data_IF_394475508034
#
_entry.id   IF_394475508034
#
_cell.length_a   1.000
_cell.length_b   1.000
_cell.length_c   1.000
_cell.angle_alpha   90.00
_cell.angle_beta   90.00
_cell.angle_gamma   90.00
#
_symmetry.space_group_name_H-M   'P 1'
#
loop_
_entity.id
_entity.type
_entity.pdbx_description
1 polymer ?
#
# COMPACT_ATOMS: atom_id res chain seq x y z
N UNK A 1 -11.92 -13.10 7.66
CA UNK A 1 -12.25 -11.42 7.06
C UNK A 1 -11.31 -10.98 6.79
N UNK A 2 -9.91 -9.96 7.66
CA UNK A 2 -9.15 -8.94 7.60
C UNK A 2 -8.27 -9.34 6.92
N UNK A 3 -7.48 -10.88 6.98
CA UNK A 3 -6.56 -10.67 6.84
C UNK A 3 -6.67 -11.44 4.94
N UNK A 4 -8.13 -11.94 4.98
CA UNK A 4 -8.71 -12.40 3.66
C UNK A 4 -8.65 -11.20 2.79
N UNK A 5 -9.19 -10.19 3.26
CA UNK A 5 -9.45 -8.65 2.77
C UNK A 5 -8.13 -8.19 2.19
N UNK A 6 -7.03 -8.66 2.79
CA UNK A 6 -5.66 -7.38 2.42
C UNK A 6 -5.09 -8.97 1.33
N UNK A 7 -5.15 -10.66 1.60
CA UNK A 7 -4.74 -11.37 0.44
C UNK A 7 -5.08 -11.40 -1.07
N UNK A 8 -6.46 -11.48 -0.89
CA UNK A 8 -7.24 -11.29 -1.90
C UNK A 8 -8.14 -9.87 -2.41
N UNK A 9 -8.02 -8.87 -1.97
CA UNK A 9 -7.61 -7.61 -2.29
C UNK A 9 -6.69 -7.15 -3.12
N UNK A 10 -6.82 -7.32 -4.67
CA UNK A 10 -5.81 -7.13 -5.53
C UNK A 10 -4.90 -5.66 -5.43
N UNK A 11 -6.04 -4.48 -5.00
CA UNK A 11 -5.52 -2.96 -4.78
C UNK A 11 -4.87 -3.25 -3.53
N UNK A 12 -5.25 -3.89 -2.67
CA UNK A 12 -4.00 -3.74 -1.10
C UNK A 12 -2.54 -4.27 -1.34
N UNK A 13 -3.12 -5.58 -2.10
CA UNK A 13 -1.56 -6.18 -2.27
C UNK A 13 -0.67 -5.49 -3.26
N UNK A 14 -1.35 -4.89 -4.24
CA UNK A 14 -0.41 -4.08 -5.35
C UNK A 14 -0.04 -2.66 -4.40
N UNK A 15 -0.65 -2.02 -3.78
CA UNK A 15 -0.52 -1.26 -3.16
C UNK A 15 0.61 -1.40 -2.04
N UNK A 16 0.86 -2.87 -1.68
CA UNK A 16 1.76 -2.86 -0.60
C UNK A 16 3.29 -2.82 -1.12
N UNK A 17 2.88 -3.39 -2.21
CA UNK A 17 4.03 -4.39 -2.95
C UNK A 17 4.29 -2.86 -3.73
N UNK A 18 3.86 -1.46 -4.31
CA UNK A 18 4.61 -0.52 -4.61
C UNK A 18 5.05 0.57 -3.39
N UNK A 19 4.45 0.09 -2.47
CA UNK A 19 5.23 1.01 -0.94
C UNK A 19 6.34 0.17 -0.86
N UNK A 20 6.62 -1.09 -1.12
CA UNK A 20 7.65 -1.59 -0.80
C UNK A 20 9.01 -1.42 -1.85
N UNK A 21 8.38 -1.12 -3.23
CA UNK A 21 9.08 -1.30 -4.25
C UNK A 21 9.58 0.57 -4.14
N UNK A 22 9.02 1.49 -3.54
CA UNK A 22 9.47 2.67 -3.19
C UNK A 22 10.47 2.99 -2.10
N UNK A 23 10.25 2.37 -1.24
CA UNK A 23 11.19 1.88 0.14
C UNK A 23 12.77 1.24 -0.40
N UNK A 24 12.34 0.37 -0.86
CA UNK A 24 13.66 -0.09 -1.86
C UNK A 24 14.59 1.04 -2.37
N UNK A 25 13.51 1.44 -3.81
CA UNK A 25 14.33 2.54 -4.19
C UNK A 25 15.24 3.65 -3.22
N UNK A 26 14.47 3.95 -2.23
CA UNK A 26 14.76 4.87 -1.08
C UNK A 26 16.09 4.54 -0.32
N UNK A 27 16.24 3.25 0.00
CA UNK A 27 16.85 2.42 0.54
C UNK A 27 18.09 2.40 -0.36
N UNK A 28 17.98 2.79 -1.79
CA UNK A 28 19.15 2.04 -2.64
C UNK A 28 19.66 3.73 -3.18
N UNK A 29 19.17 4.77 -2.51
CA UNK A 29 19.38 6.08 -3.62
C UNK A 29 20.87 6.42 -2.72
N UNK A 30 21.98 6.36 -3.89
CA UNK A 30 23.26 6.81 -2.85
C UNK A 30 22.70 8.46 -3.14
N UNK A 31 23.08 9.38 -1.71
CA UNK A 31 23.11 10.51 -1.71
C UNK A 31 24.27 11.04 -1.20
N UNK A 32 24.92 11.99 -1.88
CA UNK A 32 26.35 12.24 -1.58
C UNK A 32 26.70 12.46 -0.44
N UNK A 33 25.57 13.04 0.53
CA UNK A 33 25.58 13.41 1.74
C UNK A 33 24.93 12.99 2.59
N UNK A 34 24.40 11.80 2.40
CA UNK A 34 24.15 10.48 3.67
C UNK A 34 25.73 9.43 3.72
N UNK A 35 25.96 9.58 5.06
CA UNK A 35 26.99 9.19 5.57
C UNK A 35 26.47 7.64 5.92
N UNK A 36 25.34 7.41 6.00
CA UNK A 36 25.23 5.94 5.90
C UNK A 36 24.29 5.44 5.20
N UNK A 37 23.81 4.58 4.03
CA UNK A 37 22.72 3.83 3.37
C UNK A 37 21.74 3.28 4.65
N UNK A 38 20.47 3.98 4.44
CA UNK A 38 19.42 3.65 5.30
C UNK A 38 19.96 1.72 5.33
N UNK A 39 19.75 1.58 6.56
CA UNK A 39 20.38 0.15 6.55
C UNK A 39 19.21 -1.20 6.73
N UNK A 40 18.85 -2.26 6.26
CA UNK A 40 17.65 -2.71 6.20
C UNK A 40 16.71 -2.73 7.60
N UNK A 41 17.22 -2.38 8.93
CA UNK A 41 16.54 -2.38 10.02
C UNK A 41 16.07 -1.14 9.74
N UNK A 42 16.14 -0.04 9.23
CA UNK A 42 15.61 1.61 8.40
C UNK A 42 14.52 1.32 7.78
N UNK A 43 14.03 0.39 6.52
CA UNK A 43 13.44 0.36 5.75
C UNK A 43 12.40 -0.93 6.39
N UNK A 44 12.39 -1.73 7.32
CA UNK A 44 11.53 -2.56 8.12
C UNK A 44 10.77 -1.60 8.81
N UNK A 45 11.67 -0.83 9.82
CA UNK A 45 10.65 0.20 10.40
C UNK A 45 9.98 1.59 9.55
N UNK A 46 10.20 1.91 8.59
CA UNK A 46 9.96 2.85 7.47
C UNK A 46 8.47 1.87 7.43
N UNK A 47 8.20 0.65 6.46
CA UNK A 47 7.50 -0.37 6.28
C UNK A 47 6.24 -0.17 7.55
N UNK A 48 6.64 -0.36 8.80
CA UNK A 48 5.74 -0.65 9.69
C UNK A 48 5.24 0.52 10.04
N UNK A 49 5.46 1.60 9.85
CA UNK A 49 5.33 2.84 10.15
C UNK A 49 4.17 3.10 8.89
N UNK A 50 4.36 2.97 7.82
CA UNK A 50 3.70 3.22 6.64
C UNK A 50 2.41 2.59 6.49
N UNK A 51 2.50 1.29 7.37
CA UNK A 51 1.64 0.26 7.10
C UNK A 51 0.72 0.56 8.07
N UNK A 52 0.97 0.28 9.64
CA UNK A 52 0.50 1.00 10.60
C UNK A 52 -0.85 2.27 10.02
N UNK A 53 0.07 3.54 9.80
CA UNK A 53 -0.43 4.23 9.17
C UNK A 53 -1.80 4.55 8.52
N UNK A 54 -1.45 3.38 7.70
CA UNK A 54 -2.34 2.89 6.58
C UNK A 54 -3.59 2.32 7.19
N UNK A 55 -3.60 1.46 8.02
CA UNK A 55 -4.26 0.83 8.98
C UNK A 55 -5.32 1.48 9.78
N UNK A 56 -4.85 2.41 10.28
CA UNK A 56 -5.40 3.30 11.36
C UNK A 56 -6.06 4.19 10.60
N UNK A 57 -5.58 4.52 9.82
CA UNK A 57 -6.91 5.56 8.75
C UNK A 57 -7.62 5.01 8.08
N UNK A 58 -7.39 3.93 7.35
CA UNK A 58 -8.76 2.90 6.80
C UNK A 58 -9.19 2.52 7.69
N UNK A 59 -8.85 1.89 8.98
CA UNK A 59 -10.26 1.90 9.90
C UNK A 59 -10.72 3.25 10.79
N UNK A 60 -10.17 4.26 9.91
CA UNK A 60 -11.14 5.64 10.66
C UNK A 60 -12.21 5.80 9.80
N UNK A 61 -12.26 5.68 9.09
CA UNK A 61 -12.70 5.81 7.37
C UNK A 61 -13.88 4.46 7.54
N UNK A 62 -13.69 3.46 7.63
CA UNK A 62 -14.29 2.60 7.22
C UNK A 62 -15.10 2.25 8.51
N UNK A 63 -14.83 2.20 9.61
CA UNK A 63 -15.58 2.87 11.34
C UNK A 63 -16.61 3.62 10.84
N UNK A 64 -15.92 5.07 10.45
CA UNK A 64 -16.92 6.19 10.25
C UNK A 64 -18.53 5.90 8.89
N UNK A 65 -17.61 5.15 8.16
CA UNK A 65 -18.76 4.68 7.26
C UNK A 65 -19.70 4.00 7.82
N UNK A 66 -19.29 2.67 8.24
CA UNK A 66 -20.73 1.73 8.64
C UNK A 66 -21.46 2.48 9.95
N UNK A 67 -20.81 3.28 10.64
CA UNK A 67 -21.29 3.81 11.43
C UNK A 67 -22.52 5.12 11.33
N UNK A 68 -22.07 5.50 9.79
CA UNK A 68 -23.19 6.58 9.29
C UNK A 68 -22.64 7.85 9.13
N UNK A 69 -21.86 8.03 10.01
CA UNK A 69 -21.10 9.30 9.96
C UNK A 69 -20.31 9.51 9.23
N UNK A 70 -19.91 9.36 7.92
CA UNK A 70 -19.53 9.23 6.63
C UNK A 70 -19.64 8.29 5.42
N UNK A 71 -19.90 8.93 3.84
CA UNK A 71 -20.24 8.14 3.12
C UNK A 71 -19.54 8.57 1.80
N UNK A 72 -18.86 7.97 0.62
CA UNK A 72 -18.52 8.03 -0.12
C UNK A 72 -19.00 7.24 -1.59
N UNK A 73 -19.49 7.37 -2.68
CA UNK A 73 -19.82 7.27 -4.11
C UNK A 73 -18.56 5.82 -4.30
N UNK A 74 -19.15 4.40 -4.58
CA UNK A 74 -17.92 3.39 -4.59
C UNK A 74 -17.14 4.28 -6.23
N UNK A 75 -17.72 4.56 -7.25
CA UNK A 75 -16.86 5.01 -8.52
C UNK A 75 -15.66 6.23 -7.89
N UNK A 76 -16.13 6.86 -7.81
CA UNK A 76 -14.75 7.97 -7.52
C UNK A 76 -13.69 7.43 -6.22
N UNK A 77 -14.26 6.51 -5.60
CA UNK A 77 -13.29 5.98 -4.10
C UNK A 77 -12.13 4.87 -4.88
N UNK A 78 -12.92 3.81 -5.52
CA UNK A 78 -12.63 3.04 -6.50
C UNK A 78 -11.24 3.43 -7.15
N UNK A 79 -11.74 4.16 -8.01
CA UNK A 79 -10.83 5.68 -9.20
C UNK A 79 -9.79 5.69 -8.46
N UNK A 80 -9.48 6.39 -6.98
CA UNK A 80 -8.79 7.25 -6.38
C UNK A 80 -7.93 6.00 -5.51
N UNK A 81 -8.35 5.02 -5.72
CA UNK A 81 -7.36 3.55 -5.23
C UNK A 81 -6.70 3.40 -6.00
N UNK A 82 -6.78 3.15 -7.35
CA UNK A 82 -5.94 3.03 -8.35
C UNK A 82 -5.19 3.64 -8.68
N UNK A 83 -5.45 5.04 -9.01
CA UNK A 83 -4.64 6.57 -8.33
C UNK A 83 -3.73 6.05 -7.80
N UNK A 84 -3.68 5.45 -6.39
CA UNK A 84 -3.02 5.87 -5.30
C UNK A 84 -2.04 5.15 -5.88
N UNK A 85 -1.98 3.65 -6.54
CA UNK A 85 -1.19 2.53 -6.41
C UNK A 85 -0.41 3.24 -8.19
N UNK A 86 -1.04 3.95 -9.49
CA UNK A 86 0.15 4.87 -10.37
C UNK A 86 0.73 5.61 -9.42
N UNK A 87 0.10 6.57 -8.34
CA UNK A 87 1.26 7.44 -7.55
C UNK A 87 2.38 6.82 -6.98
N UNK A 88 1.95 5.62 -6.11
CA UNK A 88 3.71 4.74 -5.57
C UNK A 88 4.32 4.40 -6.83
N UNK A 89 3.72 3.63 -8.00
CA UNK A 89 4.85 3.18 -9.23
C UNK A 89 5.91 4.39 -9.18
N UNK A 90 4.91 5.76 -9.71
CA UNK A 90 5.58 6.56 -10.26
C UNK A 90 6.53 7.16 -9.60
N UNK A 91 6.53 7.27 -8.31
CA UNK A 91 7.30 7.68 -6.88
C UNK A 91 8.47 6.46 -6.86
N UNK A 92 8.41 5.45 -7.05
CA UNK A 92 8.52 4.53 -6.78
C UNK A 92 10.26 4.57 -8.47
N UNK A 93 9.86 5.30 -9.35
CA UNK A 93 10.70 5.42 -10.66
C UNK A 93 11.36 6.69 -10.56
N UNK A 94 10.75 7.77 -9.76
CA UNK A 94 11.33 8.89 -9.73
C UNK A 94 12.96 8.69 -9.03
N UNK A 95 14.36 8.98 -9.67
CA UNK A 95 15.34 9.26 -9.03
C UNK A 95 15.78 10.02 -8.37
N UNK A 96 16.10 9.72 -6.83
CA UNK A 96 16.03 10.84 -5.66
C UNK A 96 17.34 11.74 -5.70
N UNK A 97 17.70 12.05 -7.10
CA UNK A 97 18.72 12.95 -7.26
C UNK A 97 18.42 14.45 -6.82
N UNK A 98 17.59 14.94 -6.10
CA UNK A 98 17.55 16.11 -5.60
C UNK A 98 17.46 15.76 -3.92
N UNK A 99 18.79 17.05 -3.63
CA UNK A 99 18.92 17.71 -2.39
C UNK A 99 18.03 17.44 -1.17
N UNK A 100 16.91 17.59 -1.92
CA UNK A 100 15.48 17.99 -0.75
C UNK A 100 15.18 16.76 -0.46
N UNK A 101 15.15 16.65 1.09
CA UNK A 101 14.76 15.63 1.90
C UNK A 101 13.76 15.00 1.52
N UNK A 102 13.63 13.51 1.10
CA UNK A 102 12.40 12.93 0.76
C UNK A 102 11.63 12.40 1.65
N UNK A 103 10.46 13.29 1.26
CA UNK A 103 8.75 13.36 1.89
C UNK A 103 8.73 11.97 3.13
N UNK A 104 8.47 12.54 3.94
CA UNK A 104 7.93 11.16 4.98
C UNK A 104 7.10 10.12 4.37
N UNK A 105 7.43 8.70 4.46
CA UNK A 105 5.98 8.14 3.58
C UNK A 105 4.53 7.72 4.42
N UNK A 106 4.73 7.47 5.69
CA UNK A 106 4.10 7.58 6.37
C UNK A 106 2.65 8.49 6.44
N UNK A 107 2.74 9.87 5.88
CA UNK A 107 1.35 10.73 5.64
C UNK A 107 1.03 10.39 4.41
N UNK A 108 1.48 10.08 3.43
CA UNK A 108 0.97 9.57 1.78
C UNK A 108 0.22 8.17 2.47
N UNK A 109 0.90 7.37 3.50
CA UNK A 109 0.21 5.83 3.07
C UNK A 109 -1.17 6.11 4.20
N UNK A 110 -1.18 7.28 5.08
CA UNK A 110 -2.54 7.49 5.81
C UNK A 110 -3.36 8.40 5.18
N UNK A 111 -2.84 9.01 4.27
CA UNK A 111 -3.68 9.65 2.89
C UNK A 111 -4.62 8.45 2.04
N UNK A 112 -3.94 7.83 1.50
CA UNK A 112 -4.38 6.73 0.82
C UNK A 112 -5.45 5.41 1.72
N UNK A 113 -4.86 5.45 3.06
CA UNK A 113 -5.71 4.73 3.75
C UNK A 113 -7.11 5.07 4.54
N UNK A 114 -7.42 6.31 4.37
CA UNK A 114 -8.42 7.25 4.13
C UNK A 114 -9.26 6.93 3.14
N UNK A 115 -8.78 6.86 2.16
CA UNK A 115 -9.03 6.44 0.80
C UNK A 115 -9.90 4.63 0.66
N UNK A 116 -8.73 4.17 0.79
CA UNK A 116 -9.27 2.53 0.80
C UNK A 116 -10.43 2.19 1.68
N UNK A 117 -10.51 2.76 3.12
CA UNK A 117 -11.67 2.22 4.08
C UNK A 117 -12.84 3.13 3.56
N UNK A 118 -13.13 4.00 2.37
CA UNK A 118 -14.56 3.87 2.07
C UNK A 118 -14.83 2.83 0.99
N UNK A 119 -13.71 2.49 0.54
CA UNK A 119 -14.08 1.04 -0.41
C UNK A 119 -14.60 -0.27 0.24
N UNK A 120 -14.26 0.08 1.27
CA UNK A 120 -14.75 -1.44 1.60
C UNK A 120 -15.98 -1.23 2.78
N UNK A 121 -16.45 -0.45 2.95
CA UNK A 121 -17.85 0.04 3.79
C UNK A 121 -18.71 -0.99 3.41
N UNK A 122 -19.21 -0.64 2.18
CA UNK A 122 -20.66 -1.26 1.59
C UNK A 122 -20.11 -2.52 2.13
N UNK A 123 -19.33 -3.63 1.60
CA UNK A 123 -18.90 -5.09 1.77
C UNK A 123 -19.23 -5.24 3.00
N UNK A 124 -18.77 -4.81 4.12
CA UNK A 124 -19.01 -5.09 5.75
C UNK A 124 -20.03 -4.46 6.23
N UNK A 125 -20.74 -3.34 5.39
CA UNK A 125 -22.19 -3.22 5.79
C UNK A 125 -23.04 -4.35 5.37
N UNK A 126 -22.94 -5.17 4.57
CA UNK A 126 -23.94 -6.58 4.15
C UNK A 126 -24.08 -7.31 4.72
N UNK A 127 -22.93 -7.47 5.45
CA UNK A 127 -22.81 -8.58 6.86
C UNK A 127 -24.18 -8.33 7.93
N UNK A 128 -24.51 -7.65 7.89
CA UNK A 128 -26.13 -7.47 8.85
C UNK A 128 -25.80 -6.89 10.52
N UNK A 129 -24.61 -6.78 10.45
CA UNK A 129 -24.16 -6.93 12.41
C UNK A 129 -24.73 -6.05 13.04
N UNK A 130 -25.50 -6.21 14.15
CA UNK A 130 -25.44 -5.40 15.34
C UNK A 130 -25.06 -4.41 15.36
N UNK A 131 -25.58 -3.24 15.68
CA UNK A 131 -24.42 -1.35 15.97
C UNK A 131 -24.01 -1.95 17.30
N UNK A 132 -24.36 -2.90 18.18
CA UNK A 132 -23.37 -2.76 19.17
C UNK A 132 -22.08 -3.72 18.95
N UNK A 133 -22.22 -4.98 17.75
CA UNK A 133 -20.77 -5.41 17.56
C UNK A 133 -19.83 -4.95 16.60
N UNK A 134 -20.75 -3.82 16.09
CA UNK A 134 -19.84 -3.15 15.00
C UNK A 134 -18.42 -2.44 15.47
N UNK A 135 -17.81 -2.21 16.68
CA UNK A 135 -16.80 -1.66 17.25
C UNK A 135 -15.82 -2.85 17.68
N UNK A 136 -16.23 -4.38 18.03
CA UNK A 136 -15.12 -5.14 18.38
C UNK A 136 -15.49 -6.33 17.27
N UNK A 137 -15.86 -6.04 15.81
CA UNK A 137 -16.20 -6.58 14.49
C UNK A 137 -14.88 -5.75 13.78
N UNK A 138 -15.04 -4.21 14.10
CA UNK A 138 -14.15 -3.35 13.14
C UNK A 138 -12.62 -3.95 14.02
N UNK A 139 -12.45 -3.98 15.21
CA UNK A 139 -11.17 -3.82 16.20
C UNK A 139 -10.47 -5.24 15.86
N UNK A 140 -10.92 -6.42 15.56
CA UNK A 140 -10.22 -7.45 14.97
C UNK A 140 -10.82 -7.86 13.25
N UNK A 141 -11.22 -7.22 12.55
CA UNK A 141 -10.68 -7.12 11.26
C UNK A 141 -9.71 -6.73 11.30
N UNK A 142 -9.42 -5.21 11.83
CA UNK A 142 -7.74 -4.25 11.27
C UNK A 142 -7.05 -5.09 12.22
N UNK A 143 -6.90 -5.72 13.16
CA UNK A 143 -5.74 -6.69 13.34
C UNK A 143 -5.49 -7.68 12.60
N UNK A 144 -6.67 -8.40 11.71
CA UNK A 144 -6.08 -9.43 10.65
C UNK A 144 -5.80 -8.27 9.25
N UNK A 145 -6.35 -7.10 9.19
CA UNK A 145 -5.60 -6.48 8.03
C UNK A 145 -4.36 -6.23 8.25
N UNK A 146 -3.10 -5.51 9.17
CA UNK A 146 -2.44 -5.28 9.86
C UNK A 146 -1.30 -6.82 10.04
N UNK A 147 -1.84 -7.85 9.97
CA UNK A 147 -1.19 -9.16 10.02
C UNK A 147 -1.29 -9.89 8.45
N UNK A 148 -2.31 -9.70 7.69
CA UNK A 148 -1.85 -9.79 5.87
C UNK A 148 -1.16 -8.76 5.84
N UNK A 149 -0.89 -7.20 5.81
CA UNK A 149 0.01 -6.96 5.63
C UNK A 149 1.34 -7.16 5.87
N UNK A 150 1.63 -7.52 7.49
CA UNK A 150 2.86 -7.91 7.98
C UNK A 150 3.20 -9.57 7.15
N UNK A 151 2.48 -10.12 6.62
CA UNK A 151 2.47 -11.56 5.99
C UNK A 151 3.39 -11.24 4.60
N UNK A 152 2.71 -10.44 3.97
CA UNK A 152 3.07 -9.63 2.55
C UNK A 152 4.09 -9.28 2.78
N UNK A 153 4.48 -8.20 3.19
CA UNK A 153 5.71 -7.80 3.43
C UNK A 153 7.18 -8.67 4.03
N UNK A 154 6.83 -10.12 5.40
CA UNK A 154 7.73 -10.76 5.62
C UNK A 154 7.40 -12.16 4.09
N UNK A 155 6.89 -12.15 3.49
CA UNK A 155 7.01 -12.98 2.09
C UNK A 155 8.01 -12.41 1.36
N UNK A 156 8.04 -10.97 0.97
CA UNK A 156 8.71 -10.30 -0.02
C UNK A 156 9.74 -10.38 0.12
N UNK A 157 10.39 -9.97 1.58
CA UNK A 157 11.79 -9.99 2.21
C UNK A 157 12.04 -11.35 2.03
N UNK A 158 11.46 -12.56 2.76
CA UNK A 158 11.90 -13.58 2.25
C UNK A 158 12.08 -14.42 0.61
N UNK A 159 11.62 -13.53 -0.25
CA UNK A 159 11.60 -14.13 -1.46
C UNK A 159 12.75 -13.03 -1.83
N UNK A 160 12.89 -11.81 -2.01
CA UNK A 160 14.03 -10.98 -2.16
C UNK A 160 15.69 -11.49 -1.81
N UNK A 161 15.39 -12.17 -0.02
CA UNK A 161 16.39 -12.78 0.72
C UNK A 161 17.63 -14.10 -0.34
N UNK A 162 15.97 -15.03 -0.46
CA UNK A 162 16.01 -16.31 -1.36
C UNK A 162 16.77 -15.83 -3.02
N UNK A 163 16.21 -15.24 -3.51
CA UNK A 163 16.43 -14.92 -4.96
C UNK A 163 17.89 -14.02 -5.44
N UNK A 164 18.46 -13.55 -3.88
CA UNK A 164 19.56 -13.23 -3.45
C UNK A 164 20.93 -14.23 -3.63
N UNK A 165 20.49 -15.00 -2.64
CA UNK A 165 21.42 -16.36 -2.36
C UNK A 165 21.09 -17.51 -3.98
N UNK A 166 20.05 -17.79 -4.03
CA UNK A 166 20.29 -18.33 -5.50
C UNK A 166 20.51 -17.67 -6.31
N UNK A 167 20.48 -16.87 -6.80
CA UNK A 167 20.68 -15.82 -7.79
C UNK A 167 21.77 -14.82 -7.91
N UNK A 168 23.23 -15.32 -7.44
CA UNK A 168 23.88 -13.94 -7.25
C UNK A 168 23.92 -12.52 -8.58
N UNK A 169 23.77 -13.35 -9.50
CA UNK A 169 23.87 -12.49 -10.67
C UNK A 169 22.77 -11.22 -10.88
N UNK A 170 21.50 -11.21 -10.81
CA UNK A 170 20.46 -10.43 -10.20
C UNK A 170 20.72 -9.53 -9.52
N UNK A 171 21.98 -9.27 -8.58
CA UNK A 171 22.27 -8.10 -7.72
C UNK A 171 22.50 -6.88 -8.58
N UNK A 172 23.33 -7.28 -9.57
CA UNK A 172 23.91 -6.35 -10.90
C UNK A 172 22.61 -5.77 -11.63
N UNK A 173 21.42 -6.97 -11.74
CA UNK A 173 20.05 -6.29 -12.18
C UNK A 173 19.11 -5.63 -11.18
N UNK A 174 19.38 -5.66 -9.71
CA UNK A 174 18.34 -5.01 -8.85
C UNK A 174 17.52 -4.02 -9.09
N UNK A 175 18.38 -2.54 -9.86
CA UNK A 175 17.96 -1.86 -10.45
C UNK A 175 17.05 -2.05 -11.10
N UNK A 176 17.17 -2.90 -12.69
CA UNK A 176 16.58 -2.59 -13.59
C UNK A 176 15.04 -3.38 -13.54
N UNK A 177 15.27 -4.49 -12.68
CA UNK A 177 14.18 -5.69 -11.83
C UNK A 177 13.77 -4.44 -11.23
N UNK A 178 13.73 -3.58 -10.14
CA UNK A 178 12.92 -3.07 -9.32
C UNK A 178 12.31 -1.83 -10.67
N UNK A 179 12.94 -1.34 -11.15
CA UNK A 179 11.95 -0.33 -12.22
C UNK A 179 10.91 -1.27 -12.96
N UNK A 180 11.91 -2.30 -13.55
CA UNK A 180 10.45 -3.24 -14.61
C UNK A 180 8.80 -3.42 -13.49
N UNK A 181 9.50 -3.63 -12.13
CA UNK A 181 8.27 -4.17 -11.46
C UNK A 181 7.54 -2.91 -11.53
N UNK A 182 8.04 -1.64 -10.90
CA UNK A 182 7.13 -0.19 -10.93
C UNK A 182 6.38 -0.22 -12.20
N UNK A 183 7.34 -0.27 -13.69
CA UNK A 183 6.36 -0.41 -14.63
C UNK A 183 5.06 -1.29 -15.05
N UNK A 184 5.10 -2.32 -14.33
CA UNK A 184 4.42 -3.49 -14.80
C UNK A 184 3.05 -3.32 -13.64
N UNK A 185 3.17 -2.71 -11.92
CA UNK A 185 2.68 -2.71 -11.29
C UNK A 185 1.90 -1.09 -11.95
N UNK A 186 1.96 0.18 -12.15
CA UNK A 186 2.09 1.17 -12.61
C UNK A 186 1.18 0.58 -14.05
N UNK A 187 1.12 0.09 -15.33
CA UNK A 187 0.51 -0.32 -15.81
C UNK A 187 -0.88 -1.34 -15.99
N UNK A 188 -0.56 -1.62 -14.71
CA UNK A 188 -2.08 -2.56 -13.94
C UNK A 188 -3.17 -1.34 -13.37
N UNK A 189 -2.35 -0.77 -12.66
CA UNK A 189 -3.11 0.39 -12.00
C UNK A 189 -3.66 1.67 -12.92
N UNK A 190 -3.10 1.84 -14.54
CA UNK A 190 -3.83 2.64 -15.34
C UNK A 190 -4.34 1.99 -15.92
N UNK A 191 -4.64 1.20 -16.10
CA UNK A 191 -5.47 0.24 -16.98
C UNK A 191 -6.47 0.10 -15.72
N UNK A 192 -6.80 -0.08 -14.50
CA UNK A 192 -7.90 -0.18 -13.86
C UNK A 192 -8.52 1.49 -13.44
N UNK A 193 -7.66 2.29 -13.93
CA UNK A 193 -7.82 3.39 -13.69
C UNK A 193 -8.73 3.98 -14.80
N UNK A 194 -8.61 3.33 -16.01
CA UNK A 194 -8.90 3.72 -17.57
C UNK A 194 -10.72 2.89 -17.59
N UNK A 195 -10.58 1.71 -16.80
CA UNK A 195 -11.65 0.53 -16.83
C UNK A 195 -12.78 1.71 -15.49
N UNK A 196 -12.08 2.19 -14.92
CA UNK A 196 -13.21 2.25 -13.80
C UNK A 196 -13.21 3.61 -14.00
N UNK A 197 -12.89 4.52 -14.92
CA UNK A 197 -13.21 6.12 -15.16
C UNK A 197 -14.67 6.25 -15.82
N UNK A 198 -15.19 5.53 -16.49
CA UNK A 198 -16.37 5.98 -16.99
C UNK A 198 -17.84 5.28 -15.97
N UNK A 199 -17.58 4.62 -14.87
CA UNK A 199 -18.06 4.44 -13.69
C UNK A 199 -18.55 5.93 -13.10
N UNK A 200 -18.07 7.02 -13.03
CA UNK A 200 -17.91 8.25 -12.70
C UNK A 200 -19.43 9.31 -13.57
N UNK A 201 -19.64 8.56 -14.65
CA UNK A 201 -20.71 9.73 -16.19
C UNK A 201 -22.32 8.75 -15.85
N UNK A 202 -21.99 7.28 -15.57
CA UNK A 202 -22.89 6.44 -15.24
C UNK A 202 -23.71 6.74 -13.38
#
# INVERSE_FOLDING_TARGET
>A
LGIEHILLGIDHLLFVIGLLLLLWQRGNARLPNRAEPTGRSSITWLSIQALSAFTVAHSLTLGASILGFASAPAAPVELLIALSIVMLARESLVDSTTETPAPKIWPLAFLFGLIHGFGFAGALGDLGLNSADIPIALFFFNIGVELGQLFIVTLSFGVVWTARRLLPHLEDRAYSLQRGLSYGLGGIAVFWLIERAPSLIT
#
